data_IF_292745864774
#
_entry.id   IF_292745864774
#
_cell.length_a   1.000
_cell.length_b   1.000
_cell.length_c   1.000
_cell.angle_alpha   90.00
_cell.angle_beta   90.00
_cell.angle_gamma   90.00
#
_symmetry.space_group_name_H-M   'P 1'
#
loop_
_entity.id
_entity.type
_entity.pdbx_description
1 polymer ?
#
# COMPACT_ATOMS: atom_id res chain seq x y z
N UNK A 1 21.69 -13.30 18.25
CA UNK A 1 21.02 -13.53 16.85
C UNK A 1 20.79 -12.53 15.94
N UNK A 2 19.33 -11.48 16.46
CA UNK A 2 18.65 -10.63 16.17
C UNK A 2 19.17 -9.53 15.80
N UNK A 3 20.57 -9.14 16.82
CA UNK A 3 21.09 -8.43 17.35
C UNK A 3 22.55 -8.03 15.99
N UNK A 4 23.00 -9.22 15.97
CA UNK A 4 23.58 -9.66 14.46
C UNK A 4 23.44 -9.33 13.25
N UNK A 5 22.20 -9.59 12.88
CA UNK A 5 21.25 -9.21 11.41
C UNK A 5 21.10 -8.28 11.56
N UNK A 6 20.46 -7.45 12.43
CA UNK A 6 21.02 -5.55 12.15
C UNK A 6 21.97 -5.39 11.88
N UNK A 7 22.66 -5.15 13.09
CA UNK A 7 24.15 -4.65 12.67
C UNK A 7 24.65 -5.48 11.13
N UNK A 8 24.25 -6.36 10.35
CA UNK A 8 25.16 -6.69 9.00
C UNK A 8 24.07 -6.24 8.11
N UNK A 9 23.11 -5.90 8.22
CA UNK A 9 22.18 -4.81 7.34
C UNK A 9 22.71 -3.19 7.46
N UNK A 10 23.00 -2.85 8.84
CA UNK A 10 23.49 -1.35 9.07
C UNK A 10 25.06 -1.61 8.45
N UNK A 11 25.66 -2.56 8.34
CA UNK A 11 27.04 -2.49 7.59
C UNK A 11 27.14 -2.63 6.48
N UNK A 12 25.92 -3.05 5.45
CA UNK A 12 25.42 -3.30 4.22
C UNK A 12 25.49 -1.95 3.31
N UNK A 13 24.80 -1.29 4.30
CA UNK A 13 24.45 -0.20 3.86
C UNK A 13 25.81 1.28 3.52
N UNK A 14 26.39 1.06 4.70
CA UNK A 14 27.60 1.79 4.76
C UNK A 14 28.80 1.31 3.40
N UNK A 15 29.17 0.12 2.99
CA UNK A 15 30.28 0.00 1.86
C UNK A 15 30.22 -0.10 0.83
N UNK A 16 28.96 0.66 0.01
CA UNK A 16 29.02 1.17 -0.79
C UNK A 16 29.33 2.30 -1.55
N UNK A 17 29.44 3.52 -0.87
CA UNK A 17 29.78 5.16 -0.46
C UNK A 17 30.46 5.62 -1.63
N UNK A 18 31.38 5.17 -3.14
CA UNK A 18 31.40 5.61 -3.67
C UNK A 18 31.20 5.76 -5.23
N UNK A 19 30.02 5.65 -5.66
CA UNK A 19 29.40 5.71 -6.76
C UNK A 19 28.02 6.04 -6.55
N UNK A 20 27.12 6.03 -5.58
CA UNK A 20 25.98 5.96 -5.16
C UNK A 20 24.87 6.83 -4.74
N UNK A 21 24.55 7.15 -5.15
CA UNK A 21 23.54 9.04 -5.42
C UNK A 21 22.14 8.26 -4.53
N UNK A 22 22.27 8.49 -3.33
CA UNK A 22 21.10 8.28 -2.19
C UNK A 22 19.68 9.53 -2.09
N UNK A 23 18.99 9.44 -2.44
CA UNK A 23 17.75 11.08 -2.43
C UNK A 23 16.78 10.18 -1.25
N UNK A 24 16.02 11.12 -0.90
CA UNK A 24 15.15 10.94 0.21
C UNK A 24 13.69 12.06 0.01
N UNK A 25 12.81 11.58 -0.11
CA UNK A 25 11.60 12.61 0.49
C UNK A 25 10.04 12.51 0.73
N UNK A 26 9.13 13.30 0.76
CA UNK A 26 8.08 12.87 1.29
C UNK A 26 7.28 12.07 -0.20
N UNK A 27 6.47 11.78 0.07
CA UNK A 27 5.50 10.76 -0.84
C UNK A 27 4.02 10.43 -0.51
N UNK A 28 2.99 10.93 -1.36
CA UNK A 28 1.45 11.00 -1.37
C UNK A 28 0.54 10.00 -2.05
N UNK A 29 0.00 9.05 -2.01
CA UNK A 29 -0.49 8.40 -3.22
C UNK A 29 -1.96 8.26 -2.64
N UNK A 30 -2.61 8.29 -3.63
CA UNK A 30 -4.50 7.89 -3.86
C UNK A 30 -3.96 6.27 -4.23
N UNK A 31 -5.32 5.58 -3.48
CA UNK A 31 -5.35 4.12 -3.69
C UNK A 31 -6.78 3.66 -4.40
N UNK A 32 -7.18 2.54 -5.16
CA UNK A 32 -8.30 2.09 -5.17
C UNK A 32 -8.01 0.51 -5.06
N UNK A 33 -8.71 0.26 -3.55
CA UNK A 33 -8.69 -0.81 -2.99
C UNK A 33 -9.28 -2.21 -3.98
N UNK A 34 -9.18 -2.68 -4.52
CA UNK A 34 -9.82 -3.90 -5.51
C UNK A 34 -9.97 -5.25 -4.44
N UNK A 35 -10.52 -6.02 -4.66
CA UNK A 35 -11.28 -7.42 -4.33
C UNK A 35 -11.89 -8.01 -4.85
N UNK A 36 -11.63 -9.29 -4.84
CA UNK A 36 -12.50 -10.14 -5.98
C UNK A 36 -14.01 -10.10 -5.48
N UNK A 37 -13.97 -10.08 -3.85
CA UNK A 37 -15.41 -10.41 -3.61
C UNK A 37 -16.23 -8.93 -2.84
N UNK A 38 -15.52 -7.76 -3.30
CA UNK A 38 -15.58 -6.89 -2.05
C UNK A 38 -15.92 -5.50 -3.24
N UNK A 39 -16.42 -4.45 -2.61
CA UNK A 39 -16.71 -3.28 -3.98
C UNK A 39 -15.45 -2.28 -3.75
N UNK A 40 -14.76 -1.73 -5.26
CA UNK A 40 -13.89 -1.03 -5.04
C UNK A 40 -13.94 0.32 -3.91
N UNK A 41 -13.06 0.43 -3.04
CA UNK A 41 -13.11 2.12 -2.46
C UNK A 41 -12.02 2.46 -2.93
N UNK A 42 -12.18 3.91 -2.24
CA UNK A 42 -10.77 4.77 -2.67
C UNK A 42 -10.04 4.54 -1.43
N UNK A 43 -8.75 4.77 -1.24
CA UNK A 43 -7.75 4.76 0.29
C UNK A 43 -6.63 5.46 -0.49
N UNK A 44 -5.72 5.86 0.65
CA UNK A 44 -4.39 7.15 0.45
C UNK A 44 -3.48 6.99 1.05
N UNK A 45 -2.13 6.49 0.82
CA UNK A 45 -1.29 6.67 1.72
C UNK A 45 -0.34 7.89 1.68
N UNK A 46 0.15 7.70 3.02
CA UNK A 46 0.78 9.20 2.87
C UNK A 46 2.31 8.94 3.83
N UNK A 47 3.69 9.32 3.66
CA UNK A 47 4.57 8.83 4.07
C UNK A 47 6.14 9.65 3.21
N UNK A 48 7.30 8.70 4.00
CA UNK A 48 8.25 9.06 3.15
C UNK A 48 9.14 8.07 2.29
N UNK A 49 9.71 8.39 1.37
CA UNK A 49 10.93 7.62 0.14
C UNK A 49 11.95 7.65 0.17
N UNK A 50 12.71 6.62 0.60
CA UNK A 50 13.88 6.54 0.15
C UNK A 50 14.53 5.93 -1.33
N UNK A 51 15.56 6.46 -1.89
CA UNK A 51 16.09 6.18 -3.32
C UNK A 51 17.34 5.93 -3.43
N UNK A 52 18.22 5.04 -3.84
CA UNK A 52 19.57 4.96 -3.85
C UNK A 52 19.65 4.01 -5.46
N UNK A 53 20.23 5.07 -5.97
CA UNK A 53 20.68 4.87 -7.72
C UNK A 53 21.97 4.30 -7.74
N UNK A 54 22.26 3.11 -8.43
CA UNK A 54 23.55 2.58 -8.34
C UNK A 54 24.73 3.35 -9.55
N UNK A 55 23.90 3.69 -10.26
CA UNK A 55 25.34 4.25 -11.63
C UNK A 55 25.04 5.35 -11.23
N UNK A 56 24.09 6.48 -11.78
CA UNK A 56 23.59 7.66 -11.79
C UNK A 56 22.00 8.13 -11.21
N UNK A 57 21.72 9.52 -10.21
CA UNK A 57 20.36 9.41 -10.32
C UNK A 57 19.45 9.66 -11.75
N UNK A 58 20.16 10.04 -12.73
CA UNK A 58 19.32 10.16 -14.47
C UNK A 58 19.32 9.22 -15.21
N UNK A 59 19.79 7.80 -15.12
CA UNK A 59 19.74 6.14 -15.43
C UNK A 59 20.40 5.32 -14.93
N UNK A 60 19.89 4.04 -14.92
CA UNK A 60 20.55 2.61 -14.24
C UNK A 60 19.04 2.20 -13.53
N UNK A 61 20.29 1.33 -12.64
CA UNK A 61 19.13 0.27 -11.86
C UNK A 61 19.33 1.84 -10.28
N UNK A 62 18.32 1.33 -9.66
CA UNK A 62 17.70 1.50 -8.62
C UNK A 62 17.19 0.98 -7.54
N UNK A 63 16.79 0.97 -6.42
CA UNK A 63 16.46 0.50 -5.14
C UNK A 63 15.93 1.21 -4.27
N UNK A 64 14.61 1.51 -4.42
CA UNK A 64 13.23 2.29 -3.28
C UNK A 64 12.86 1.67 -2.61
N UNK A 65 12.72 2.23 -1.02
CA UNK A 65 12.00 1.83 0.08
C UNK A 65 10.88 2.65 0.54
N UNK A 66 9.88 2.97 0.72
CA UNK A 66 8.70 3.67 1.40
C UNK A 66 8.16 3.09 2.70
N UNK A 67 8.37 4.05 3.62
CA UNK A 67 7.02 4.10 4.53
C UNK A 67 6.46 4.62 4.70
N UNK A 68 4.70 4.27 4.31
CA UNK A 68 3.84 4.82 4.09
C UNK A 68 2.47 4.24 5.21
N UNK A 69 1.89 5.94 6.08
CA UNK A 69 0.94 5.34 6.68
C UNK A 69 -0.41 5.28 5.66
N UNK A 70 -0.88 4.17 5.89
CA UNK A 70 -1.46 4.04 4.57
C UNK A 70 -3.41 3.35 5.12
N UNK A 71 -4.19 4.06 4.57
CA UNK A 71 -5.40 3.55 4.55
C UNK A 71 -6.11 2.94 3.95
N UNK A 72 -6.72 1.63 3.73
CA UNK A 72 -7.50 1.22 3.07
C UNK A 72 -9.33 0.84 3.77
N UNK A 73 -9.94 0.75 2.75
CA UNK A 73 -11.40 0.78 3.13
C UNK A 73 -11.77 -0.32 1.85
N UNK A 74 -12.80 -0.99 2.46
CA UNK A 74 -13.32 -2.51 2.24
C UNK A 74 -14.78 -2.50 1.98
N UNK A 75 -15.87 -2.84 1.30
CA UNK A 75 -16.93 -2.56 1.69
C UNK A 75 -17.61 -4.06 1.16
N UNK A 76 -18.28 -4.79 2.02
CA UNK A 76 -18.72 -6.18 1.37
C UNK A 76 -19.79 -6.11 0.35
N UNK A 77 -20.41 -7.04 -0.33
CA UNK A 77 -21.48 -6.89 -1.34
C UNK A 77 -23.05 -7.00 -0.21
N UNK A 78 -23.89 -6.21 -0.75
CA UNK A 78 -25.21 -6.17 0.11
C UNK A 78 -26.23 -7.27 -0.50
N UNK A 79 -26.38 -7.98 1.38
CA UNK A 79 -27.02 -9.40 1.39
C UNK A 79 -28.06 -8.87 1.52
N UNK A 80 -29.65 -9.24 1.38
CA UNK A 80 -30.69 -9.10 1.23
C UNK A 80 -31.29 -9.90 1.95
N UNK A 81 -31.74 -10.03 3.47
CA UNK A 81 -32.72 -11.25 4.21
C UNK A 81 -34.73 -10.87 3.46
N UNK A 82 -34.77 -11.43 2.97
CA UNK A 82 -36.22 -11.84 2.04
C UNK A 82 -37.56 -12.03 3.38
N UNK A 83 -36.73 -12.40 4.53
CA UNK A 83 -37.81 -12.83 5.57
C UNK A 83 -38.17 -11.71 6.18
N UNK A 84 -36.70 -10.81 6.70
CA UNK A 84 -36.79 -9.42 7.25
C UNK A 84 -37.72 -8.17 7.14
N UNK A 85 -37.17 -8.11 5.41
CA UNK A 85 -36.80 -7.30 4.22
C UNK A 85 -35.68 -6.10 4.57
N UNK A 86 -34.55 -6.52 4.78
CA UNK A 86 -33.64 -5.88 5.28
C UNK A 86 -32.17 -6.11 4.57
N UNK A 87 -31.63 -5.19 3.99
CA UNK A 87 -30.27 -5.01 3.16
C UNK A 87 -29.70 -4.87 3.91
N UNK A 88 -27.98 -5.37 4.42
CA UNK A 88 -27.06 -5.41 5.24
C UNK A 88 -25.88 -5.09 4.10
N UNK A 89 -24.73 -4.30 4.65
CA UNK A 89 -23.61 -4.79 4.22
C UNK A 89 -22.62 -4.18 5.10
N UNK A 90 -21.18 -4.64 5.43
CA UNK A 90 -20.85 -4.39 6.38
C UNK A 90 -18.99 -3.14 5.51
N UNK A 91 -18.65 -1.88 6.12
CA UNK A 91 -17.44 -1.30 6.12
C UNK A 91 -16.48 -1.36 6.54
N UNK A 92 -15.56 -1.84 6.51
CA UNK A 92 -13.79 -1.61 6.52
C UNK A 92 -13.22 -0.81 6.63
N UNK A 93 -12.93 0.14 7.76
CA UNK A 93 -11.87 1.32 7.27
C UNK A 93 -10.38 0.59 8.09
N UNK A 94 -9.32 0.54 7.67
CA UNK A 94 -8.14 0.20 8.05
C UNK A 94 -6.88 0.92 7.87
N UNK A 95 -6.20 0.91 8.81
CA UNK A 95 -4.90 1.85 8.97
C UNK A 95 -3.94 0.76 8.73
N UNK A 96 -3.02 1.16 8.75
CA UNK A 96 -1.66 -0.29 8.14
C UNK A 96 -0.36 1.30 7.87
N UNK A 97 0.71 0.19 8.62
CA UNK A 97 2.42 0.69 7.72
C UNK A 97 2.72 0.19 6.82
N UNK A 98 2.66 0.29 5.60
CA UNK A 98 3.13 0.04 4.77
C UNK A 98 4.74 -0.28 3.70
N UNK A 99 5.11 -0.68 3.82
CA UNK A 99 6.63 -0.73 3.53
C UNK A 99 6.84 -1.55 2.12
N UNK A 100 6.39 -1.06 1.11
CA UNK A 100 7.60 -1.55 -0.36
C UNK A 100 8.71 -1.76 -0.33
N UNK A 101 9.60 -2.23 -0.83
CA UNK A 101 10.69 -2.05 -1.23
C UNK A 101 11.25 -2.75 -2.81
N UNK A 102 11.49 -1.99 -3.30
CA UNK A 102 11.88 -2.28 -5.00
C UNK A 102 12.89 -1.76 -5.53
N UNK A 103 13.32 -2.86 -6.73
CA UNK A 103 14.05 -2.93 -7.70
C UNK A 103 13.75 -2.58 -8.87
N UNK A 104 14.40 -1.58 -9.17
CA UNK A 104 14.00 -1.02 -10.72
C UNK A 104 15.16 -0.40 -11.56
N UNK A 105 14.57 0.06 -12.83
CA UNK A 105 15.55 0.78 -14.05
C UNK A 105 14.92 2.00 -14.36
N UNK A 106 15.50 3.42 -14.71
CA UNK A 106 15.33 4.62 -14.62
C UNK A 106 16.06 4.98 -16.26
N UNK A 107 15.12 5.02 -17.37
CA UNK A 107 15.13 5.30 -18.49
C UNK A 107 15.44 6.78 -18.44
N UNK A 108 16.15 7.27 -19.36
CA UNK A 108 16.68 8.83 -19.65
C UNK A 108 16.01 8.89 -20.84
N UNK A 109 14.86 10.04 -20.93
CA UNK A 109 14.26 9.93 -22.18
C UNK A 109 14.67 11.58 -22.66
N UNK A 110 15.02 12.69 -21.61
CA UNK A 110 15.57 13.95 -21.80
C UNK A 110 16.73 14.37 -20.76
N UNK A 111 17.01 15.20 -20.88
CA UNK A 111 17.79 15.73 -19.16
C UNK A 111 17.20 16.41 -18.43
N UNK A 112 15.33 16.43 -18.45
CA UNK A 112 14.63 16.67 -17.11
C UNK A 112 13.45 15.61 -17.49
N UNK A 113 13.98 14.67 -17.97
CA UNK A 113 12.71 13.59 -18.16
C UNK A 113 13.25 11.85 -17.86
N UNK A 114 12.91 11.47 -16.91
CA UNK A 114 13.03 9.91 -16.76
C UNK A 114 11.89 8.76 -16.71
N UNK A 115 11.83 7.34 -17.28
CA UNK A 115 10.48 7.14 -16.89
C UNK A 115 10.87 5.60 -16.30
N UNK A 116 10.65 5.39 -15.34
CA UNK A 116 10.72 4.69 -14.13
C UNK A 116 10.06 3.16 -14.25
N UNK A 117 10.70 1.99 -14.35
CA UNK A 117 9.80 0.60 -14.05
C UNK A 117 11.02 0.02 -12.91
N UNK A 118 9.98 -0.01 -11.49
CA UNK A 118 10.23 -0.61 -10.33
C UNK A 118 9.07 -1.82 -9.92
N UNK A 119 10.15 -3.19 -9.77
CA UNK A 119 8.96 -4.40 -8.77
C UNK A 119 9.76 -4.56 -7.64
N UNK A 120 9.12 -5.44 -6.39
CA UNK A 120 9.50 -6.03 -5.56
C UNK A 120 8.57 -6.06 -4.14
N UNK A 121 9.13 -6.70 -3.49
CA UNK A 121 7.89 -6.92 -2.18
C UNK A 121 7.62 -5.93 -1.55
N UNK A 122 6.51 -6.20 -0.92
CA UNK A 122 5.82 -5.06 0.35
C UNK A 122 5.65 -6.13 1.76
N UNK A 123 5.70 -5.46 2.52
CA UNK A 123 5.18 -5.56 3.95
C UNK A 123 3.69 -4.57 4.02
N UNK A 124 2.77 -5.62 5.31
CA UNK A 124 1.80 -4.22 5.54
C UNK A 124 1.33 -4.93 6.92
N UNK A 125 1.76 -3.79 8.03
CA UNK A 125 1.61 -3.83 8.80
C UNK A 125 0.09 -2.99 9.74
N UNK A 126 -0.91 -4.00 10.21
CA UNK A 126 -1.79 -3.64 10.59
C UNK A 126 -2.21 -3.02 11.78
N UNK A 127 -2.39 -1.43 11.69
CA UNK A 127 -2.08 -0.90 12.90
C UNK A 127 -3.78 -0.55 13.95
N UNK A 128 -4.33 -0.25 13.62
CA UNK A 128 -6.00 0.07 13.57
C UNK A 128 -6.98 -0.22 12.57
N UNK A 129 -8.59 -0.29 12.74
CA UNK A 129 -9.57 -0.25 11.83
C UNK A 129 -10.28 -0.34 12.78
N UNK A 130 -12.09 -0.30 11.80
CA UNK A 130 -13.17 -0.12 12.33
C UNK A 130 -13.69 -0.63 11.19
N UNK A 131 -15.12 -1.72 11.63
CA UNK A 131 -16.14 -2.58 11.10
C UNK A 131 -17.58 -1.68 11.51
N UNK A 132 -17.95 -1.77 10.69
CA UNK A 132 -19.23 -0.52 10.90
C UNK A 132 -20.16 -1.77 9.65
N UNK A 133 -21.53 -1.56 10.13
CA UNK A 133 -22.74 -1.93 9.67
C UNK A 133 -23.67 -1.40 9.27
N UNK A 134 -23.96 -1.22 8.15
CA UNK A 134 -24.97 -0.59 7.84
C UNK A 134 -26.29 -1.59 6.88
N UNK A 135 -27.11 -1.37 7.93
CA UNK A 135 -28.84 -2.04 7.66
C UNK A 135 -29.77 -1.03 7.24
N UNK A 136 -29.93 -1.38 5.88
CA UNK A 136 -31.48 -0.52 5.06
C UNK A 136 -32.78 -1.43 5.14
N UNK A 137 -33.72 -0.76 5.49
CA UNK A 137 -35.24 -1.11 5.72
C UNK A 137 -35.54 -1.22 4.21
N UNK A 138 -36.72 -1.54 3.74
CA UNK A 138 -37.69 -1.78 2.49
C UNK A 138 -38.04 -0.23 2.46
N UNK A 139 -38.06 0.35 2.96
CA UNK A 139 -38.66 2.03 2.79
C UNK A 139 -37.49 2.80 2.38
N UNK A 140 -36.11 1.73 2.80
CA UNK A 140 -34.66 3.20 1.88
C UNK A 140 -34.09 4.17 3.22
N UNK A 141 -34.56 3.46 4.18
CA UNK A 141 -34.01 4.43 5.64
C UNK A 141 -32.77 3.45 6.09
N UNK A 142 -31.29 3.87 6.13
CA UNK A 142 -30.44 3.55 6.52
C UNK A 142 -29.94 3.65 7.93
N UNK A 143 -29.67 3.08 8.48
CA UNK A 143 -28.99 2.65 9.98
C UNK A 143 -28.03 1.99 9.57
N UNK A 144 -26.57 3.13 10.00
CA UNK A 144 -24.94 2.70 10.36
C UNK A 144 -24.64 2.73 11.86
N UNK A 145 -24.42 0.76 12.16
CA UNK A 145 -23.90 0.88 13.71
C UNK A 145 -22.42 0.74 13.51
N UNK A 146 -21.79 0.88 14.92
CA UNK A 146 -20.02 0.83 14.83
C UNK A 146 -19.87 -0.98 15.42
N UNK A 147 -19.72 -1.66 14.66
CA UNK A 147 -19.44 -3.31 15.00
C UNK A 147 -18.16 -3.54 16.00
N UNK A 148 -16.81 -2.82 15.60
CA UNK A 148 -15.70 -3.08 15.94
C UNK A 148 -15.16 -1.88 15.78
N UNK A 149 -14.15 -1.49 16.99
CA UNK A 149 -13.26 -0.76 16.86
C UNK A 149 -11.65 -0.98 16.46
N UNK A 150 -11.25 -1.74 16.77
CA UNK A 150 -10.18 -2.27 16.23
C UNK A 150 -10.51 -3.93 15.84
N UNK A 151 -10.15 -3.83 13.97
CA UNK A 151 -10.78 -5.15 13.57
C UNK A 151 -9.70 -6.22 13.55
N UNK A 152 -8.34 -5.45 14.31
CA UNK A 152 -7.14 -6.63 14.48
C UNK A 152 -7.01 -6.94 15.49
N UNK A 153 -7.68 -6.17 16.57
CA UNK A 153 -7.42 -6.79 18.13
C UNK A 153 -8.93 -8.03 18.04
N UNK A 154 -10.06 -7.41 17.62
CA UNK A 154 -10.79 -8.90 17.70
C UNK A 154 -10.99 -10.03 16.63
N UNK A 155 -9.84 -10.13 16.19
CA UNK A 155 -8.91 -10.84 15.28
C UNK A 155 -9.62 -10.95 13.85
N UNK A 156 -10.55 -10.48 12.95
CA UNK A 156 -10.96 -10.48 11.73
C UNK A 156 -10.07 -10.55 10.88
N UNK A 157 -9.30 -9.78 11.29
CA UNK A 157 -7.82 -9.42 10.22
C UNK A 157 -6.48 -9.66 10.65
N UNK A 158 -6.05 -10.53 9.79
CA UNK A 158 -4.37 -10.79 10.23
C UNK A 158 -3.53 -9.43 9.85
N UNK A 159 -2.77 -9.37 11.08
CA UNK A 159 -2.52 -7.86 10.92
C UNK A 159 -0.99 -8.02 10.30
N UNK A 160 -0.81 -9.02 9.57
CA UNK A 160 0.29 -8.65 8.62
C UNK A 160 -0.15 -9.13 7.44
N UNK A 161 0.60 -8.58 6.66
CA UNK A 161 0.25 -9.13 5.11
C UNK A 161 1.42 -8.65 4.26
N UNK A 162 2.01 -9.51 3.35
CA UNK A 162 3.01 -9.70 1.93
C UNK A 162 2.14 -9.75 1.03
N UNK A 163 3.34 -8.80 -0.16
CA UNK A 163 3.09 -9.30 -1.29
C UNK A 163 3.94 -8.35 -2.61
N UNK A 164 3.63 -8.46 -3.65
CA UNK A 164 4.35 -8.15 -4.46
C UNK A 164 3.60 -6.28 -5.25
N UNK A 165 4.41 -5.54 -5.29
CA UNK A 165 4.08 -4.03 -5.87
C UNK A 165 5.28 -4.10 -7.14
N UNK A 166 4.89 -3.22 -8.63
CA UNK A 166 4.72 -3.31 -9.34
C UNK A 166 4.37 -2.15 -10.01
N UNK A 167 5.75 -1.04 -10.19
CA UNK A 167 5.51 0.08 -10.35
C UNK A 167 5.86 0.67 -11.74
N UNK A 168 5.06 1.64 -12.47
CA UNK A 168 5.62 2.61 -13.36
C UNK A 168 5.63 3.80 -12.92
N UNK A 169 6.34 5.00 -13.62
CA UNK A 169 6.28 5.83 -12.96
C UNK A 169 7.29 7.05 -14.66
N UNK A 170 6.96 8.13 -13.98
CA UNK A 170 7.96 9.02 -14.48
C UNK A 170 8.72 10.23 -13.43
N UNK A 171 9.88 10.73 -13.80
CA UNK A 171 10.81 11.50 -13.41
C UNK A 171 10.90 13.06 -13.39
N UNK A 172 10.31 13.62 -12.99
CA UNK A 172 10.78 15.29 -13.40
C UNK A 172 11.92 16.20 -13.10
N UNK A 173 12.80 16.80 -13.60
CA UNK A 173 13.51 17.73 -12.85
C UNK A 173 14.40 17.14 -12.61
N UNK A 174 14.32 15.78 -12.24
CA UNK A 174 14.90 14.68 -10.71
C UNK A 174 14.49 15.05 -9.61
N UNK A 175 13.29 15.69 -9.52
CA UNK A 175 12.87 16.12 -8.22
C UNK A 175 11.83 15.16 -8.00
N UNK A 176 10.65 15.45 -9.19
CA UNK A 176 9.02 15.24 -8.74
C UNK A 176 8.84 13.98 -9.87
N UNK A 177 8.68 12.55 -9.13
CA UNK A 177 8.25 11.60 -9.23
C UNK A 177 6.76 11.53 -9.20
N UNK A 178 5.94 10.91 -10.22
CA UNK A 178 4.79 10.15 -10.62
C UNK A 178 4.75 8.90 -10.65
N UNK A 179 3.74 8.10 -9.85
CA UNK A 179 4.35 6.81 -10.36
C UNK A 179 2.54 5.91 -10.39
N UNK A 180 2.36 5.04 -11.27
CA UNK A 180 1.10 4.13 -11.02
C UNK A 180 1.83 2.93 -10.45
N UNK A 181 1.32 2.52 -9.54
CA UNK A 181 1.75 0.82 -9.08
C UNK A 181 0.71 0.07 -8.90
N UNK A 182 0.83 -1.16 -8.63
CA UNK A 182 -0.37 -2.28 -8.91
C UNK A 182 0.32 -2.98 -7.68
N UNK A 183 -0.49 -3.14 -6.94
CA UNK A 183 0.01 -4.27 -5.62
C UNK A 183 -0.62 -5.66 -5.08
N UNK A 184 0.05 -6.73 -5.33
CA UNK A 184 -1.06 -7.79 -4.93
C UNK A 184 -0.49 -8.46 -3.39
N UNK A 185 -0.96 -8.53 -2.74
CA UNK A 185 -0.86 -9.54 -1.33
C UNK A 185 -0.85 -11.32 -2.05
N UNK A 186 -0.20 -11.73 -0.84
CA UNK A 186 -0.03 -13.73 -1.00
C UNK A 186 -0.75 -13.96 0.00
N UNK A 187 -0.72 -13.12 1.45
CA UNK A 187 -1.41 -13.63 2.46
C UNK A 187 -3.48 -13.02 2.25
N UNK A 188 -4.33 -13.29 2.98
CA UNK A 188 -5.28 -13.30 3.16
C UNK A 188 -5.45 -12.33 4.18
N UNK A 189 -6.17 -11.45 3.63
CA UNK A 189 -6.67 -9.98 4.66
C UNK A 189 -7.91 -10.70 5.97
N UNK A 190 -8.75 -11.55 5.82
CA UNK A 190 -9.08 -11.77 6.87
C UNK A 190 -8.62 -13.04 7.17
N UNK A 191 -8.70 -13.38 8.62
CA UNK A 191 -9.23 -14.60 9.51
C UNK A 191 -9.93 -15.03 9.77
N UNK A 192 -10.42 -16.12 9.14
CA UNK A 192 -11.93 -16.55 8.74
C UNK A 192 -12.22 -17.85 7.90
N UNK A 193 -11.23 -17.84 7.04
CA UNK A 193 -11.38 -19.06 5.80
C UNK A 193 -11.82 -18.12 4.64
N UNK A 194 -11.87 -17.28 4.44
CA UNK A 194 -12.17 -15.94 3.14
C UNK A 194 -11.07 -15.67 2.54
N UNK A 195 -11.06 -16.41 1.37
CA UNK A 195 -9.74 -16.34 0.38
C UNK A 195 -9.44 -14.82 -0.15
N UNK A 196 -9.65 -14.23 0.54
CA UNK A 196 -9.84 -12.47 0.22
C UNK A 196 -8.47 -12.21 0.30
N UNK A 197 -7.58 -11.45 -0.72
CA UNK A 197 -6.24 -10.87 -1.26
C UNK A 197 -6.26 -9.55 -0.91
N UNK A 198 -5.33 -8.38 -0.64
CA UNK A 198 -5.24 -7.61 -0.85
C UNK A 198 -4.87 -7.34 -2.38
N UNK A 199 -5.39 -6.20 -3.19
CA UNK A 199 -5.12 -5.80 -4.19
C UNK A 199 -5.28 -4.20 -4.30
N UNK A 200 -4.36 -3.52 -4.38
CA UNK A 200 -4.46 -1.78 -4.70
C UNK A 200 -3.62 -1.43 -5.69
N UNK A 201 -4.58 -0.39 -6.47
CA UNK A 201 -4.18 0.62 -7.93
C UNK A 201 -3.51 1.81 -7.20
N UNK A 202 -2.76 2.22 -7.14
CA UNK A 202 -1.95 3.59 -6.56
C UNK A 202 -1.52 4.65 -7.56
N UNK A 203 -1.75 5.83 -7.54
CA UNK A 203 -1.40 6.88 -7.77
C UNK A 203 -0.69 7.91 -6.79
N UNK A 204 0.56 7.83 -7.00
CA UNK A 204 1.43 8.19 -6.26
C UNK A 204 2.40 9.48 -6.48
N UNK A 205 2.86 10.51 -5.85
CA UNK A 205 3.35 11.69 -5.81
C UNK A 205 4.65 11.35 -4.95
N UNK A 206 6.12 11.57 -5.34
CA UNK A 206 6.91 11.54 -4.74
C UNK A 206 7.67 12.66 -5.00
N UNK A 207 8.39 14.10 -4.00
CA UNK A 207 9.40 14.69 -4.24
C UNK A 207 10.55 14.55 -3.52
N UNK A 208 11.99 14.00 -4.56
CA UNK A 208 12.88 13.70 -3.95
C UNK A 208 14.26 14.67 -3.89
N UNK A 209 14.94 14.74 -2.59
CA UNK A 209 15.69 15.79 -2.32
C UNK A 209 17.18 15.25 -2.67
#
# INVERSE_FOLDING_TARGET
MKKILLSLLALGCFSVANAQTFRFGPTVAGSLNISDETKTKIGFAVGAKAEMNFNSSEKGWFMDASVLFNNRNIQSESYFNNETKLGQYWKYSTYSLLVPVNVGYKFRLSDNLNLLAAVGPYADFGLTGTDKVTTTDAKGHSKEEKVSSNVYGDKLFNRVNFGVDAKVGVEIAKHYQLSLSYSRGFTNIFKGGLNTKAQDLQLGFSYMF
#
